data_IF_558097417429
#
_entry.id   IF_558097417429
#
_cell.length_a   1.000
_cell.length_b   1.000
_cell.length_c   1.000
_cell.angle_alpha   90.00
_cell.angle_beta   90.00
_cell.angle_gamma   90.00
#
_symmetry.space_group_name_H-M   'P 1'
#
loop_
_entity.id
_entity.type
_entity.pdbx_description
1 polymer ?
#
# COMPACT_ATOMS: atom_id res chain seq x y z
N UNK A 1 -4.65 -2.58 21.35
CA UNK A 1 -3.41 -1.95 20.15
C UNK A 1 -2.55 -3.16 20.15
N UNK A 2 -2.34 -3.68 18.81
CA UNK A 2 -1.82 -4.32 18.24
C UNK A 2 -0.16 -4.01 18.11
N UNK A 3 1.11 -4.43 18.19
CA UNK A 3 2.72 -4.59 19.06
C UNK A 3 2.96 -4.33 17.10
N UNK A 4 2.72 -3.30 16.66
CA UNK A 4 3.83 -3.31 15.13
C UNK A 4 4.29 -2.14 15.15
N UNK A 5 5.48 -2.08 14.84
CA UNK A 5 7.13 -1.22 14.72
C UNK A 5 6.84 -0.77 13.47
N UNK A 6 6.75 0.08 12.88
CA UNK A 6 6.86 1.05 11.74
C UNK A 6 8.39 1.39 11.67
N UNK A 7 9.04 1.03 10.65
CA UNK A 7 10.39 1.31 10.44
C UNK A 7 9.96 2.85 9.95
N UNK A 8 10.83 3.66 10.02
CA UNK A 8 11.57 4.92 9.82
C UNK A 8 11.01 5.47 8.63
N UNK A 9 11.71 4.45 7.59
CA UNK A 9 10.75 4.60 6.07
C UNK A 9 10.35 4.54 5.68
N UNK A 10 9.15 3.27 6.19
CA UNK A 10 7.90 3.42 6.48
C UNK A 10 6.78 4.50 6.99
N UNK A 11 7.58 5.58 8.00
CA UNK A 11 6.70 6.55 8.66
C UNK A 11 7.04 8.19 7.65
N UNK A 12 8.42 7.97 7.03
CA UNK A 12 8.42 8.93 5.94
C UNK A 12 7.46 8.43 4.90
N UNK A 13 6.86 7.32 4.52
CA UNK A 13 6.10 7.44 2.94
C UNK A 13 4.96 7.47 3.39
N UNK A 14 4.44 7.18 4.76
CA UNK A 14 2.80 7.54 5.47
C UNK A 14 2.85 9.28 5.19
N UNK A 15 3.99 10.00 5.46
CA UNK A 15 4.15 11.32 5.17
C UNK A 15 3.70 12.10 4.16
N UNK A 16 4.58 11.10 3.11
CA UNK A 16 4.34 11.40 1.60
C UNK A 16 3.34 11.14 1.37
N UNK A 17 2.61 10.13 1.46
CA UNK A 17 1.45 9.72 0.96
C UNK A 17 0.11 10.83 1.40
N UNK A 18 0.17 11.12 3.09
CA UNK A 18 -0.84 11.96 3.79
C UNK A 18 -0.44 13.55 2.99
N UNK A 19 0.53 14.07 2.77
CA UNK A 19 1.08 15.34 1.79
C UNK A 19 -0.06 15.35 0.39
N UNK A 20 0.37 14.08 -0.02
CA UNK A 20 0.21 14.32 -1.56
C UNK A 20 -1.49 14.16 -1.73
N UNK A 21 -2.00 13.18 -0.84
CA UNK A 21 -3.37 12.94 -0.34
C UNK A 21 -4.19 14.69 -0.11
N UNK A 22 -3.40 15.27 0.62
CA UNK A 22 -4.09 16.43 1.15
C UNK A 22 -4.13 17.64 -0.47
N UNK A 23 -3.18 17.24 -0.87
CA UNK A 23 -2.56 17.82 -2.02
C UNK A 23 -3.73 17.95 -3.36
N UNK A 24 -3.86 16.56 -3.54
CA UNK A 24 -5.21 15.94 -4.82
C UNK A 24 -6.09 16.08 -4.36
N UNK A 25 -6.47 16.02 -3.19
CA UNK A 25 -8.11 15.36 -2.71
C UNK A 25 -8.20 16.26 -1.50
N UNK A 26 -8.03 16.90 -0.75
CA UNK A 26 -7.89 17.81 0.07
C UNK A 26 -8.05 17.18 1.64
N UNK A 27 -7.72 18.35 2.22
CA UNK A 27 -7.32 17.45 4.21
C UNK A 27 -8.43 16.70 4.46
N UNK A 28 -9.93 17.35 4.21
CA UNK A 28 -10.91 15.87 4.93
C UNK A 28 -10.56 14.39 4.26
N UNK A 29 -10.56 14.36 3.04
CA UNK A 29 -10.44 13.41 2.47
C UNK A 29 -9.11 13.00 2.91
N UNK A 30 -7.61 13.15 2.69
CA UNK A 30 -6.96 12.62 3.13
C UNK A 30 -6.55 12.10 4.62
N UNK A 31 -6.97 12.99 5.43
CA UNK A 31 -7.69 12.71 7.32
C UNK A 31 -8.69 11.11 6.86
N UNK A 32 -9.73 10.71 6.50
CA UNK A 32 -10.03 9.64 6.00
C UNK A 32 -9.19 8.56 5.65
N UNK A 33 -8.41 8.55 4.74
CA UNK A 33 -7.51 8.02 4.15
C UNK A 33 -6.48 7.04 5.03
N UNK A 34 -5.86 8.51 5.99
CA UNK A 34 -5.03 7.73 7.13
C UNK A 34 -5.66 7.40 7.79
N UNK A 35 -6.78 7.69 8.85
CA UNK A 35 -7.24 6.93 9.58
C UNK A 35 -7.70 5.32 9.27
N UNK A 36 -8.23 5.46 8.07
CA UNK A 36 -8.65 3.70 7.23
C UNK A 36 -7.31 3.39 7.00
N UNK A 37 -6.48 3.51 6.51
CA UNK A 37 -5.27 3.09 6.68
C UNK A 37 -4.46 2.01 8.24
N UNK A 38 -4.35 3.03 9.23
CA UNK A 38 -4.25 2.99 10.24
C UNK A 38 -5.26 1.26 10.97
N UNK A 39 -6.45 1.15 10.64
CA UNK A 39 -7.31 0.46 10.84
C UNK A 39 -7.17 -1.14 9.55
N UNK A 40 -6.59 -0.98 8.85
CA UNK A 40 -5.85 -1.78 8.11
C UNK A 40 -4.89 -2.10 8.05
N UNK A 41 -3.97 -1.41 9.03
CA UNK A 41 -2.81 -2.05 9.68
C UNK A 41 -2.87 -2.93 11.21
N UNK A 42 -3.96 -2.54 12.11
CA UNK A 42 -5.01 -2.98 13.17
C UNK A 42 -5.18 -4.53 12.18
N UNK A 43 -6.16 -4.48 11.29
CA UNK A 43 -6.77 -5.93 11.06
C UNK A 43 -4.98 -7.24 10.75
N UNK A 44 -4.59 -6.70 9.77
CA UNK A 44 -2.79 -6.90 9.67
C UNK A 44 -2.59 -7.49 10.67
N UNK A 45 -1.87 -6.72 11.89
CA UNK A 45 -1.37 -7.39 13.00
C UNK A 45 -2.21 -8.29 13.81
N UNK A 46 -3.38 -8.28 13.51
CA UNK A 46 -4.52 -9.03 14.26
C UNK A 46 -4.76 -10.37 13.43
N UNK A 47 -3.74 -10.43 12.46
CA UNK A 47 -3.88 -11.63 11.64
C UNK A 47 -3.15 -11.84 10.43
N UNK A 48 -1.65 -11.88 11.50
CA UNK A 48 -0.18 -12.00 10.98
C UNK A 48 -0.30 -13.49 10.02
N UNK A 49 -0.90 -14.22 9.80
CA UNK A 49 -1.12 -15.48 9.55
C UNK A 49 -1.84 -15.77 8.02
N UNK A 50 -2.53 -14.83 7.76
CA UNK A 50 -3.67 -14.69 6.79
C UNK A 50 -2.88 -14.24 5.07
N UNK A 51 -1.52 -13.66 5.20
CA UNK A 51 -1.36 -13.21 4.04
C UNK A 51 -0.16 -14.34 4.02
N UNK A 52 -0.32 -15.34 3.16
CA UNK A 52 0.48 -15.92 2.25
C UNK A 52 1.84 -15.05 1.73
N UNK A 53 2.62 -14.88 2.24
CA UNK A 53 3.73 -14.21 1.52
C UNK A 53 4.30 -15.13 0.13
N UNK A 54 3.71 -14.22 -1.10
CA UNK A 54 3.88 -15.05 -2.17
C UNK A 54 5.05 -14.94 -2.80
N UNK A 55 6.28 -15.89 -1.81
CA UNK A 55 7.33 -16.09 -2.58
C UNK A 55 7.63 -16.36 -3.87
N UNK A 56 7.21 -15.47 -4.91
CA UNK A 56 7.40 -15.72 -6.26
C UNK A 56 7.20 -14.77 -6.81
N UNK A 57 8.21 -14.11 -6.64
CA UNK A 57 8.36 -12.91 -7.57
C UNK A 57 9.45 -12.99 -8.32
N UNK A 58 9.29 -14.57 -9.15
CA UNK A 58 10.61 -14.32 -10.30
C UNK A 58 10.48 -13.67 -11.09
N UNK A 59 11.69 -12.73 -11.16
CA UNK A 59 12.53 -12.43 -12.08
C UNK A 59 12.06 -13.00 -13.31
N UNK A 60 11.36 -11.74 -14.02
CA UNK A 60 10.85 -12.13 -16.02
C UNK A 60 10.69 -10.84 -16.09
N UNK A 61 11.28 -9.54 -16.39
CA UNK A 61 11.67 -9.23 -17.78
C UNK A 61 11.38 -9.92 -18.72
N UNK A 62 10.54 -9.88 -18.85
CA UNK A 62 10.58 -10.38 -21.25
C UNK A 62 9.50 -9.08 -21.58
N UNK A 63 10.13 -8.21 -22.29
CA UNK A 63 9.49 -6.94 -23.22
C UNK A 63 9.16 -7.73 -24.38
N UNK A 64 8.27 -6.66 -25.11
CA UNK A 64 8.07 -7.08 -26.46
C UNK A 64 7.07 -8.11 -26.56
N UNK A 65 5.93 -8.15 -27.17
CA UNK A 65 5.22 -8.58 -28.37
C UNK A 65 3.68 -8.21 -28.54
N UNK A 66 3.73 -7.30 -29.25
CA UNK A 66 2.50 -7.33 -30.04
C UNK A 66 0.76 -7.10 -29.44
N UNK A 67 0.61 -5.82 -29.56
CA UNK A 67 -0.67 -5.61 -29.95
C UNK A 67 -1.61 -6.53 -30.92
N UNK A 68 -2.90 -7.16 -30.71
CA UNK A 68 -3.96 -7.74 -31.68
C UNK A 68 -5.06 -7.20 -31.20
N UNK A 69 -4.92 -6.52 -32.01
CA UNK A 69 -7.29 -5.89 -32.29
C UNK A 69 -7.67 -7.12 -33.28
N UNK A 70 -8.42 -7.60 -32.58
CA UNK A 70 -9.43 -8.22 -33.64
C UNK A 70 -10.33 -7.68 -33.21
N UNK A 71 -11.30 -6.82 -34.46
CA UNK A 71 -12.74 -6.89 -34.79
C UNK A 71 -14.03 -7.24 -33.63
#
# INVERSE_FOLDING_TARGET
MADYKLSHEAKNDLIRIYLFGVERFGMSQADKYYNNLFHCFEMIAQRPFSFIMTSSRSSTTRSNHFFRFTL
#
